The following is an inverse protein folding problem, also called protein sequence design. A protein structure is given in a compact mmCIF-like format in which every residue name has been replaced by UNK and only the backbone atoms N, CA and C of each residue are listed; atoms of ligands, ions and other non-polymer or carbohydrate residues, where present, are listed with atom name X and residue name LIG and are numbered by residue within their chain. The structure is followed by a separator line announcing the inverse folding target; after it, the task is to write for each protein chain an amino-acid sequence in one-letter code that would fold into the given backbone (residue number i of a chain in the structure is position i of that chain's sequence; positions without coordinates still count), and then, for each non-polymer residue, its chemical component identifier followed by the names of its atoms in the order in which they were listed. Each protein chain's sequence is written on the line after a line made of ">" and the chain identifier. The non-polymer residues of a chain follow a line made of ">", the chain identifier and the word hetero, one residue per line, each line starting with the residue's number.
data_IF_476733361426
#
_entry.id   IF_476733361426
#
_cell.length_a   1.000
_cell.length_b   1.000
_cell.length_c   1.000
_cell.angle_alpha   90.00
_cell.angle_beta   90.00
_cell.angle_gamma   90.00
#
_symmetry.space_group_name_H-M   'P 1'
#
loop_
_entity.id
_entity.type
_entity.pdbx_description
1 polymer ?
#
# COMPACT_ATOMS: atom_id res chain seq x y z
N UNK A 1 16.42 -27.50 -10.63
CA UNK A 1 15.49 -26.81 -10.89
C UNK A 1 15.02 -25.76 -10.36
N UNK A 2 15.40 -24.66 -11.05
CA UNK A 2 15.31 -22.88 -10.47
C UNK A 2 14.24 -23.02 -10.18
N UNK A 3 13.53 -22.42 -9.08
CA UNK A 3 12.41 -21.79 -8.44
C UNK A 3 12.19 -20.37 -8.63
N UNK A 4 11.91 -20.45 -9.78
CA UNK A 4 11.51 -18.67 -10.15
C UNK A 4 11.29 -17.86 -8.63
N UNK A 5 11.77 -17.42 -7.69
CA UNK A 5 11.19 -16.78 -6.66
C UNK A 5 11.00 -15.12 -7.30
N UNK A 6 9.29 -15.45 -7.51
CA UNK A 6 8.23 -14.47 -7.79
C UNK A 6 7.99 -13.49 -6.41
N UNK A 7 8.72 -14.06 -5.55
CA UNK A 7 8.17 -13.24 -4.34
C UNK A 7 8.73 -11.88 -4.07
N UNK A 8 7.84 -10.79 -3.97
CA UNK A 8 8.20 -9.52 -3.06
C UNK A 8 9.73 -9.86 -2.85
N UNK A 9 10.37 -8.87 -3.35
CA UNK A 9 11.77 -8.61 -3.01
C UNK A 9 11.94 -8.36 -1.88
N UNK A 10 13.40 -8.76 -1.02
CA UNK A 10 13.45 -7.97 0.14
C UNK A 10 12.73 -6.45 0.44
N UNK A 11 12.16 -6.22 1.80
CA UNK A 11 11.95 -4.49 2.07
C UNK A 11 13.44 -3.97 2.03
N UNK A 12 13.59 -4.09 1.14
CA UNK A 12 14.87 -3.35 0.92
C UNK A 12 13.46 -1.74 1.26
N UNK A 13 13.80 -1.10 2.46
CA UNK A 13 13.32 0.14 3.10
C UNK A 13 13.07 0.99 1.84
N UNK A 14 12.20 0.98 1.22
CA UNK A 14 11.78 1.39 0.08
C UNK A 14 12.27 3.30 0.14
N UNK A 15 13.23 3.48 -0.54
CA UNK A 15 13.47 4.51 -0.84
C UNK A 15 12.26 5.76 -1.18
N UNK A 16 11.02 5.38 -0.25
CA UNK A 16 9.94 6.27 0.01
C UNK A 16 10.40 7.66 0.22
N UNK A 17 11.04 8.14 -0.36
CA UNK A 17 10.49 9.58 -0.92
C UNK A 17 10.06 10.32 0.31
N UNK A 18 10.22 10.55 1.35
CA UNK A 18 9.22 11.24 2.63
C UNK A 18 8.28 11.93 2.04
N UNK A 19 6.87 11.83 2.07
CA UNK A 19 5.83 12.23 2.01
C UNK A 19 5.99 13.79 1.86
N UNK A 20 5.52 14.68 0.70
CA UNK A 20 5.56 16.04 0.86
C UNK A 20 4.76 16.38 2.34
N UNK A 21 4.73 17.35 2.96
CA UNK A 21 3.63 17.75 4.30
C UNK A 21 2.58 18.34 3.23
N UNK A 22 2.03 18.49 2.41
CA UNK A 22 0.87 18.36 1.55
C UNK A 22 0.49 17.07 1.70
N UNK A 23 1.31 16.21 0.25
CA UNK A 23 0.54 14.91 0.06
C UNK A 23 0.21 14.55 1.12
N UNK A 24 1.12 14.27 2.69
CA UNK A 24 1.03 13.56 3.76
C UNK A 24 -0.56 14.03 4.91
N UNK A 25 -0.76 15.74 4.36
CA UNK A 25 -2.05 16.28 4.29
C UNK A 25 -3.54 15.73 3.86
N UNK A 26 -3.31 15.51 2.14
CA UNK A 26 -4.08 14.53 1.68
C UNK A 26 -4.47 13.24 2.29
N UNK A 27 -3.25 12.57 2.40
CA UNK A 27 -3.67 10.84 2.88
C UNK A 27 -4.11 11.44 4.07
N UNK A 28 -4.08 12.37 5.52
CA UNK A 28 -4.41 12.34 6.40
C UNK A 28 -5.80 12.48 6.39
N UNK A 29 -6.66 13.40 5.65
CA UNK A 29 -7.82 13.99 5.83
C UNK A 29 -8.26 12.39 4.98
N UNK A 30 -7.95 11.55 4.19
CA UNK A 30 -8.46 10.37 3.61
C UNK A 30 -8.88 9.00 4.41
N UNK A 31 -7.80 9.17 5.45
CA UNK A 31 -7.56 8.20 6.73
C UNK A 31 -8.74 8.41 7.66
N UNK A 32 -9.30 9.47 7.62
CA UNK A 32 -10.57 10.22 8.77
C UNK A 32 -11.50 9.84 7.92
N UNK A 33 -12.37 9.58 7.09
CA UNK A 33 -12.78 8.89 6.13
C UNK A 33 -13.34 8.42 5.95
N UNK A 34 -14.71 7.69 6.63
CA UNK A 34 -15.53 6.66 6.53
C UNK A 34 -15.94 6.30 5.13
N UNK A 35 -15.68 7.21 4.20
CA UNK A 35 -16.64 7.05 2.79
C UNK A 35 -15.57 7.74 1.57
N UNK A 36 -15.46 7.18 0.31
CA UNK A 36 -14.33 7.47 -0.25
C UNK A 36 -15.33 9.39 -0.87
N UNK A 37 -14.40 10.38 -0.89
CA UNK A 37 -14.55 11.21 -1.52
C UNK A 37 -13.98 11.60 -2.34
N UNK A 38 -14.17 13.09 -2.90
CA UNK A 38 -13.92 13.27 -4.46
C UNK A 38 -12.93 14.42 -4.89
N UNK A 39 -11.76 14.92 -5.29
CA UNK A 39 -10.87 15.24 -5.70
C UNK A 39 -11.43 16.72 -5.51
N UNK A 40 -12.13 17.40 -5.66
CA UNK A 40 -13.07 18.41 -6.16
C UNK A 40 -13.42 18.59 -4.03
N UNK A 41 -13.97 17.52 -4.09
CA UNK A 41 -14.39 18.25 -1.97
C UNK A 41 -12.71 18.27 -1.28
N UNK A 42 -11.84 17.29 -1.67
CA UNK A 42 -10.56 17.53 -1.00
C UNK A 42 -9.86 18.92 -1.78
N UNK A 43 -9.69 19.13 -2.79
CA UNK A 43 -9.48 21.33 -3.24
C UNK A 43 -10.17 21.89 -2.12
N UNK A 44 -11.28 21.94 -2.18
CA UNK A 44 -11.87 22.53 -1.01
C UNK A 44 -11.38 22.85 0.49
N UNK A 45 -11.27 21.51 1.12
CA UNK A 45 -11.20 21.32 2.41
C UNK A 45 -9.22 22.08 2.67
N UNK A 46 -8.44 20.91 1.58
CA UNK A 46 -6.95 21.31 1.23
C UNK A 46 -6.63 22.61 1.51
N UNK A 47 -7.49 23.43 0.89
CA UNK A 47 -7.21 25.37 0.38
C UNK A 47 -6.07 24.90 -1.01
N UNK A 48 -6.53 23.74 -1.20
CA UNK A 48 -5.33 23.59 -3.23
C UNK A 48 -6.56 23.64 -3.86
N UNK A 49 -5.42 23.98 -5.46
CA UNK A 49 -6.25 23.79 -6.95
C UNK A 49 -6.30 22.37 -6.74
N UNK A 50 -7.49 22.12 -7.41
CA UNK A 50 -8.10 20.73 -7.52
C UNK A 50 -7.18 20.19 -8.81
N UNK A 51 -6.68 20.67 -9.64
CA UNK A 51 -4.95 19.17 -10.24
C UNK A 51 -4.06 19.23 -9.53
N UNK A 52 -3.42 19.81 -8.79
CA UNK A 52 -2.77 19.61 -7.41
C UNK A 52 -3.20 18.51 -6.25
N UNK A 53 -4.10 18.78 -6.18
CA UNK A 53 -4.93 17.51 -5.40
C UNK A 53 -4.91 16.39 -5.83
N UNK A 54 -5.56 16.25 -7.42
CA UNK A 54 -5.14 15.09 -8.65
C UNK A 54 -3.99 14.16 -8.43
N UNK A 55 -2.72 15.34 -8.67
CA UNK A 55 -1.44 15.20 -8.47
C UNK A 55 -1.07 14.26 -7.39
N UNK A 56 -1.25 14.87 -5.90
CA UNK A 56 -1.01 14.13 -5.03
C UNK A 56 -2.01 12.98 -4.63
N UNK A 57 -3.20 12.65 -5.04
CA UNK A 57 -4.23 11.57 -5.07
C UNK A 57 -3.26 10.73 -6.01
N UNK A 58 -3.02 11.04 -7.14
CA UNK A 58 -2.27 9.92 -8.20
C UNK A 58 -1.11 9.35 -7.61
N UNK A 59 0.19 10.10 -6.86
CA UNK A 59 0.94 9.21 -6.70
C UNK A 59 0.75 8.61 -5.17
N UNK A 60 -0.29 9.21 -4.90
CA UNK A 60 -0.41 8.07 -2.73
C UNK A 60 -1.34 6.82 -3.75
N UNK A 61 -1.94 6.85 -5.01
CA UNK A 61 -2.47 5.86 -5.48
C UNK A 61 -1.38 4.70 -6.35
N UNK A 62 -0.20 5.48 -6.51
CA UNK A 62 0.97 4.42 -7.42
C UNK A 62 2.07 4.34 -6.28
N UNK A 63 1.67 5.38 -4.77
CA UNK A 63 2.20 4.00 -3.70
C UNK A 63 1.70 3.27 -2.50
N UNK A 64 0.26 3.12 -3.61
CA UNK A 64 -0.01 2.21 -2.64
C UNK A 64 -1.34 2.58 -1.69
N UNK A 65 -1.21 3.66 -1.32
CA UNK A 65 -1.56 4.14 0.02
C UNK A 65 -3.03 5.03 -0.34
N UNK A 66 -3.49 5.43 -1.40
CA UNK A 66 -4.77 5.20 -1.83
C UNK A 66 -5.51 3.90 -3.03
N UNK A 67 -6.80 4.24 -3.05
CA UNK A 67 -7.53 3.58 -3.94
C UNK A 67 -7.99 5.02 -4.49
N UNK A 68 -8.44 4.78 -5.85
CA UNK A 68 -9.58 5.48 -6.64
C UNK A 68 -10.62 4.29 -6.89
N UNK A 69 -11.56 4.87 -7.06
CA UNK A 69 -12.97 3.99 -7.44
C UNK A 69 -13.74 5.01 -8.00
N UNK A 70 -14.41 4.75 -9.53
CA UNK A 70 -15.32 5.61 -10.60
C UNK A 70 -16.61 5.60 -9.43
N UNK A 71 -17.29 6.36 -9.25
CA UNK A 71 -18.40 6.63 -8.96
C UNK A 71 -19.60 6.20 -9.76
N UNK A 72 -20.93 5.83 -9.23
CA UNK A 72 -22.14 5.21 -9.21
C UNK A 72 -22.05 6.37 -10.73
N UNK A 73 -22.49 5.88 -11.83
CA UNK A 73 -23.44 7.23 -12.62
C UNK A 73 -24.42 7.57 -11.94
N UNK A 74 -24.34 9.14 -11.93
CA UNK A 74 -25.72 10.00 -11.20
C UNK A 74 -25.64 11.31 -11.86
N UNK A 75 -26.90 9.89 -12.95
CA UNK A 75 -27.53 11.05 -13.98
C UNK A 75 -26.66 11.83 -15.55
N UNK A 76 -26.65 12.61 -16.21
CA UNK A 76 -26.16 13.46 -17.08
C UNK A 76 -24.52 13.75 -16.77
N UNK A 77 -23.63 13.48 -17.06
CA UNK A 77 -22.23 13.83 -17.02
C UNK A 77 -20.91 12.39 -17.00
N UNK A 78 -19.97 12.68 -17.15
CA UNK A 78 -19.01 11.72 -16.87
C UNK A 78 -18.92 11.29 -15.10
N UNK A 79 -19.00 10.04 -14.85
CA UNK A 79 -19.06 9.53 -13.51
C UNK A 79 -17.56 10.04 -12.79
N UNK A 80 -17.82 10.72 -11.70
CA UNK A 80 -16.60 11.66 -11.19
C UNK A 80 -15.96 10.25 -10.06
N UNK A 81 -14.40 10.76 -10.19
CA UNK A 81 -13.31 9.24 -9.37
C UNK A 81 -13.72 9.67 -7.99
N UNK A 82 -13.76 8.90 -7.07
CA UNK A 82 -13.81 9.10 -5.34
C UNK A 82 -12.52 8.35 -5.24
N UNK A 83 -11.79 8.37 -3.70
CA UNK A 83 -10.18 8.27 -3.21
C UNK A 83 -11.10 8.06 -2.06
N UNK A 84 -10.35 7.16 -1.47
CA UNK A 84 -10.10 6.90 -0.41
C UNK A 84 -8.80 6.15 0.22
N UNK A 85 -8.30 6.19 1.67
CA UNK A 85 -7.17 5.33 2.08
C UNK A 85 -7.31 4.05 1.78
N UNK A 86 -6.12 3.54 1.80
CA UNK A 86 -6.05 1.96 1.42
C UNK A 86 -6.10 1.98 3.09
N UNK A 87 -6.48 0.61 3.90
CA UNK A 87 -6.40 0.35 5.04
C UNK A 87 -5.06 -0.83 4.73
N UNK A 88 -4.31 -0.29 6.14
CA UNK A 88 -3.71 -1.21 6.37
C UNK A 88 -3.60 -3.11 6.51
N UNK A 89 -4.87 -3.04 6.41
CA UNK A 89 -5.47 -4.04 5.98
C UNK A 89 -5.70 -5.15 4.76
N UNK A 90 -5.76 -3.96 4.12
CA UNK A 90 -5.80 -4.34 2.47
C UNK A 90 -4.03 -3.86 1.63
N UNK A 91 -3.04 -4.10 2.66
CA UNK A 91 -1.77 -3.72 2.46
C UNK A 91 -1.36 -5.41 1.71
N UNK A 92 -0.85 -5.23 0.53
CA UNK A 92 -0.22 -6.74 0.22
C UNK A 92 1.19 -6.94 0.79
N UNK A 93 1.66 -6.25 1.92
CA UNK A 93 2.40 -6.60 2.96
C UNK A 93 2.35 -7.20 4.03
N UNK A 94 0.73 -7.32 4.41
CA UNK A 94 0.42 -7.70 5.52
C UNK A 94 -0.29 -9.39 4.94
N UNK A 95 -0.90 -9.20 4.06
CA UNK A 95 -1.27 -10.55 3.16
C UNK A 95 0.01 -11.70 3.29
N UNK A 96 0.88 -11.04 2.92
CA UNK A 96 2.53 -11.77 2.66
C UNK A 96 3.13 -12.07 4.14
N UNK A 97 3.10 -10.84 5.01
CA UNK A 97 3.47 -11.00 6.70
C UNK A 97 2.74 -12.30 6.95
N UNK A 98 1.19 -12.64 6.93
CA UNK A 98 0.63 -13.41 7.27
C UNK A 98 1.10 -14.85 6.43
N UNK A 99 1.09 -15.13 5.23
CA UNK A 99 1.78 -16.19 4.60
C UNK A 99 3.03 -16.59 5.20
N UNK A 100 3.74 -15.66 5.40
CA UNK A 100 5.01 -15.89 5.90
C UNK A 100 5.54 -16.70 7.08
N UNK A 101 4.16 -16.32 8.16
CA UNK A 101 4.07 -16.61 9.48
C UNK A 101 3.67 -18.14 9.65
N UNK A 102 2.58 -18.24 8.57
CA UNK A 102 2.73 -19.73 8.57
C UNK A 102 3.21 -20.39 7.85
N UNK A 103 4.01 -20.11 6.89
CA UNK A 103 5.00 -21.10 6.25
C UNK A 103 6.25 -21.12 7.63
N UNK A 104 6.75 -20.14 8.45
CA UNK A 104 7.66 -20.11 9.34
C UNK A 104 7.31 -21.10 10.23
N UNK A 105 6.14 -20.87 10.73
CA UNK A 105 5.29 -21.55 11.94
C UNK A 105 5.33 -23.20 11.44
N UNK A 106 5.26 -23.84 9.92
CA UNK A 106 5.50 -24.81 9.59
C UNK A 106 6.70 -25.12 9.70
N UNK A 107 7.73 -24.42 8.99
CA UNK A 107 9.10 -25.24 9.27
C UNK A 107 9.66 -25.29 10.60
N UNK A 108 8.77 -24.44 11.57
CA UNK A 108 9.61 -24.54 13.02
C UNK A 108 8.78 -26.13 13.46
N UNK A 109 7.94 -26.43 12.86
CA UNK A 109 7.24 -27.83 13.08
C UNK A 109 8.15 -29.13 12.81
N UNK A 110 8.70 -29.11 11.16
CA UNK A 110 8.69 -29.95 10.46
C UNK A 110 10.54 -30.15 9.91
N UNK A 111 11.13 -28.52 10.35
CA UNK A 111 12.41 -28.99 10.44
C UNK A 111 13.57 -29.10 11.60
N UNK A 112 14.51 -30.11 11.14
CA UNK A 112 15.74 -30.96 12.32
C UNK A 112 16.71 -29.84 12.84
N UNK A 113 16.35 -28.70 12.03
CA UNK A 113 17.17 -27.12 12.92
C UNK A 113 16.20 -26.07 12.47
N UNK A 114 15.41 -25.59 13.21
CA UNK A 114 14.36 -24.82 13.27
C UNK A 114 15.23 -23.04 12.86
N UNK A 115 16.46 -23.35 14.08
CA UNK A 115 16.95 -21.83 13.81
C UNK A 115 17.99 -21.58 13.25
N UNK A 116 18.82 -22.70 12.69
CA UNK A 116 19.82 -23.09 11.26
C UNK A 116 19.18 -22.31 10.23
N UNK A 117 18.22 -22.79 9.73
CA UNK A 117 17.37 -22.59 9.10
C UNK A 117 16.79 -21.23 8.46
N UNK A 118 15.96 -20.74 9.86
CA UNK A 118 15.91 -19.25 9.66
C UNK A 118 17.04 -18.45 9.83
N UNK A 119 17.92 -18.81 10.02
CA UNK A 119 18.93 -17.86 10.00
C UNK A 119 19.67 -17.63 8.52
N UNK A 120 19.89 -18.76 7.90
CA UNK A 120 19.73 -18.58 6.49
C UNK A 120 19.33 -18.13 5.52
N UNK A 121 18.22 -18.37 6.02
CA UNK A 121 17.25 -17.77 4.88
C UNK A 121 17.08 -15.78 5.30
N UNK A 122 17.53 -15.95 6.84
CA UNK A 122 17.42 -14.78 6.68
C UNK A 122 18.80 -13.73 6.08
N UNK A 123 19.69 -14.57 5.89
CA UNK A 123 21.39 -14.15 5.22
C UNK A 123 20.96 -13.85 3.98
N UNK A 124 19.95 -14.82 3.24
CA UNK A 124 19.71 -14.78 1.91
C UNK A 124 19.21 -13.57 1.55
N UNK A 125 18.09 -13.59 1.76
CA UNK A 125 17.36 -12.18 1.69
C UNK A 125 17.86 -11.30 1.83
N UNK A 126 18.91 -11.10 2.92
CA UNK A 126 19.90 -9.79 3.59
C UNK A 126 20.79 -9.12 2.32
N UNK A 127 21.05 -10.37 1.28
CA UNK A 127 22.10 -10.15 0.45
C UNK A 127 21.44 -10.25 -0.93
N UNK A 128 20.15 -10.41 -1.11
CA UNK A 128 18.85 -10.09 -2.29
C UNK A 128 18.72 -8.38 -2.64
#
# INVERSE_FOLDING_TARGET
>A
MTVENNGPLPGSGSNRVPLSRQRRGVLQYLRGRAAPVTAGALAQVCALHVNTVREHLDALVDDGLAVRERSAPAGRGRPAWRYRARSPQESPAREYAGLAAVLAARIARTSADPRGDALAAGEEWGTS
#
